data_IF_580942751233
#
_entry.id   IF_580942751233
#
_cell.length_a   1.000
_cell.length_b   1.000
_cell.length_c   1.000
_cell.angle_alpha   90.00
_cell.angle_beta   90.00
_cell.angle_gamma   90.00
#
_symmetry.space_group_name_H-M   'P 1'
#
loop_
_entity.id
_entity.type
_entity.pdbx_description
1 polymer ?
#
# COMPACT_ATOMS: atom_id res chain seq x y z
N UNK A 1 25.61 -1.92 -6.76
CA UNK A 1 24.34 -1.39 -7.69
C UNK A 1 24.86 -2.44 -8.76
N UNK A 2 24.10 -2.94 -9.37
CA UNK A 2 24.68 -3.72 -11.05
C UNK A 2 24.01 -3.03 -12.27
N UNK A 3 25.44 -2.16 -12.54
CA UNK A 3 25.43 -1.78 -13.45
C UNK A 3 24.60 -2.98 -14.41
N UNK A 4 23.71 -2.30 -15.64
CA UNK A 4 23.56 -2.94 -16.60
C UNK A 4 24.67 -2.49 -17.76
N UNK A 5 24.47 -3.79 -19.05
CA UNK A 5 25.54 -3.75 -19.75
C UNK A 5 24.72 -3.58 -21.28
N UNK A 6 25.15 -2.82 -21.63
CA UNK A 6 25.17 -2.07 -22.99
C UNK A 6 25.15 -3.00 -24.36
N UNK A 7 24.90 -3.08 -25.42
CA UNK A 7 24.74 -3.75 -26.29
C UNK A 7 26.30 -4.21 -26.68
N UNK A 8 26.97 -3.64 -26.36
CA UNK A 8 28.16 -3.47 -26.82
C UNK A 8 29.51 -4.74 -25.46
N UNK A 9 28.70 -4.19 -23.99
CA UNK A 9 29.07 -5.10 -23.29
C UNK A 9 28.11 -6.57 -23.45
N UNK A 10 27.58 -6.67 -24.14
CA UNK A 10 27.01 -8.04 -24.38
C UNK A 10 27.56 -8.62 -25.50
N UNK A 11 28.56 -7.61 -26.59
CA UNK A 11 28.87 -8.59 -27.46
C UNK A 11 30.29 -8.89 -27.12
N UNK A 12 30.58 -8.26 -26.18
CA UNK A 12 31.98 -8.16 -25.42
C UNK A 12 31.60 -9.71 -24.83
N UNK A 13 31.01 -10.27 -24.22
CA UNK A 13 30.53 -11.10 -23.39
C UNK A 13 30.37 -12.53 -24.34
N UNK A 14 29.60 -12.20 -25.20
CA UNK A 14 29.61 -13.34 -26.45
C UNK A 14 30.85 -13.31 -27.01
N UNK A 15 31.54 -12.71 -27.30
CA UNK A 15 32.95 -12.66 -28.03
C UNK A 15 34.03 -13.76 -27.08
N UNK A 16 33.86 -13.21 -26.12
CA UNK A 16 34.80 -13.78 -25.04
C UNK A 16 34.12 -15.33 -24.66
N UNK A 17 33.23 -15.96 -24.73
CA UNK A 17 32.44 -16.81 -24.84
C UNK A 17 33.02 -18.03 -26.11
N UNK A 18 32.90 -17.06 -26.81
CA UNK A 18 33.48 -17.47 -28.15
C UNK A 18 34.84 -18.07 -28.25
N UNK A 19 35.61 -17.37 -27.58
CA UNK A 19 37.03 -17.44 -27.45
C UNK A 19 37.02 -18.61 -26.02
N UNK A 20 36.31 -19.25 -25.80
CA UNK A 20 36.28 -19.95 -24.86
C UNK A 20 36.55 -20.03 -23.16
N UNK A 21 36.59 -19.07 -23.43
CA UNK A 21 36.39 -18.63 -21.70
C UNK A 21 35.34 -18.65 -20.84
N UNK A 22 35.75 -19.77 -19.47
CA UNK A 22 34.32 -19.77 -18.82
C UNK A 22 33.77 -18.50 -18.03
N UNK A 23 32.53 -18.73 -17.94
CA UNK A 23 31.38 -18.10 -17.32
C UNK A 23 32.17 -17.00 -16.14
N UNK A 24 32.71 -17.87 -15.46
CA UNK A 24 33.84 -17.15 -13.93
C UNK A 24 34.50 -16.33 -14.89
N UNK A 25 35.48 -16.41 -15.52
CA UNK A 25 37.03 -16.04 -16.06
C UNK A 25 36.02 -14.44 -16.95
N UNK A 26 35.27 -14.57 -17.95
CA UNK A 26 34.56 -13.99 -18.63
C UNK A 26 34.16 -12.57 -17.16
N UNK A 27 32.75 -13.39 -15.87
CA UNK A 27 32.63 -11.77 -14.93
C UNK A 27 33.86 -11.37 -14.48
N UNK A 28 34.66 -12.15 -14.21
CA UNK A 28 36.27 -11.30 -13.80
C UNK A 28 36.78 -10.21 -14.92
N UNK A 29 37.03 -10.61 -15.76
CA UNK A 29 37.75 -9.89 -16.72
C UNK A 29 36.61 -8.30 -17.00
N UNK A 30 35.24 -8.55 -17.35
CA UNK A 30 34.73 -7.29 -17.51
C UNK A 30 34.19 -6.70 -16.30
N UNK A 31 34.82 -7.25 -15.48
CA UNK A 31 34.05 -6.62 -13.40
C UNK A 31 32.30 -7.25 -13.64
N UNK A 32 31.90 -7.73 -14.17
CA UNK A 32 30.00 -8.40 -13.69
C UNK A 32 30.58 -9.33 -13.75
N UNK A 33 29.02 -9.41 -12.45
CA UNK A 33 28.52 -11.07 -11.63
C UNK A 33 28.67 -11.78 -12.69
N UNK A 34 29.22 -13.17 -12.17
CA UNK A 34 28.92 -14.35 -12.96
C UNK A 34 27.34 -14.96 -12.86
N UNK A 35 26.44 -14.88 -12.12
CA UNK A 35 25.24 -14.96 -12.68
C UNK A 35 24.58 -13.79 -13.42
N UNK A 36 25.29 -12.77 -13.35
CA UNK A 36 24.56 -11.63 -15.01
C UNK A 36 25.14 -12.44 -16.11
N UNK A 37 26.62 -13.40 -16.05
CA UNK A 37 26.88 -14.02 -17.80
C UNK A 37 26.37 -15.19 -17.32
N UNK A 38 26.02 -15.96 -16.50
CA UNK A 38 24.99 -17.11 -16.27
C UNK A 38 23.53 -16.40 -17.34
N UNK A 39 22.89 -15.95 -16.80
CA UNK A 39 21.85 -15.04 -17.08
C UNK A 39 21.71 -14.81 -18.65
N UNK A 40 22.52 -14.54 -18.98
CA UNK A 40 22.58 -14.02 -20.69
C UNK A 40 22.74 -15.41 -21.41
N UNK A 41 24.19 -16.16 -20.66
CA UNK A 41 24.12 -17.28 -21.58
C UNK A 41 22.91 -18.54 -21.73
N UNK A 42 22.19 -18.75 -20.10
CA UNK A 42 20.93 -19.55 -20.41
C UNK A 42 19.77 -18.50 -21.26
N UNK A 43 19.81 -17.38 -21.19
CA UNK A 43 18.71 -16.94 -22.54
C UNK A 43 19.30 -17.03 -24.00
N UNK A 44 20.38 -17.06 -24.08
CA UNK A 44 21.16 -17.84 -25.52
C UNK A 44 20.40 -18.90 -25.71
N UNK A 45 20.59 -19.73 -24.82
CA UNK A 45 20.41 -21.69 -25.28
C UNK A 45 19.21 -21.57 -25.25
N UNK A 46 17.75 -21.04 -24.21
CA UNK A 46 16.97 -20.65 -24.44
C UNK A 46 15.75 -20.33 -26.04
N UNK A 47 16.70 -19.44 -26.13
CA UNK A 47 16.11 -19.35 -27.97
C UNK A 47 17.37 -20.27 -29.03
N UNK A 48 17.38 -21.22 -28.41
CA UNK A 48 18.21 -21.95 -29.70
C UNK A 48 19.53 -21.12 -30.76
N UNK A 49 19.42 -20.14 -30.44
CA UNK A 49 21.13 -19.51 -30.67
C UNK A 49 22.93 -19.91 -30.78
N UNK A 50 22.90 -20.15 -31.07
CA UNK A 50 24.86 -20.29 -31.14
C UNK A 50 25.25 -18.66 -30.81
N UNK A 51 26.50 -18.75 -29.87
CA UNK A 51 27.00 -17.70 -29.34
C UNK A 51 28.43 -17.12 -30.98
N UNK A 52 27.85 -18.36 -31.90
CA UNK A 52 28.82 -17.43 -33.39
C UNK A 52 27.82 -16.91 -33.86
N UNK A 53 25.90 -17.12 -33.88
CA UNK A 53 25.18 -16.78 -34.76
C UNK A 53 24.88 -14.72 -33.58
N UNK A 54 24.77 -15.56 -32.45
CA UNK A 54 24.36 -14.06 -31.83
C UNK A 54 25.18 -12.78 -31.99
N UNK A 55 26.41 -13.26 -32.19
CA UNK A 55 27.63 -12.13 -32.42
C UNK A 55 26.88 -11.33 -33.96
N UNK A 56 26.66 -12.19 -35.12
CA UNK A 56 26.02 -11.44 -36.06
C UNK A 56 25.30 -10.96 -36.23
N UNK A 57 23.95 -10.79 -35.53
CA UNK A 57 23.22 -10.04 -35.12
C UNK A 57 23.31 -8.58 -35.22
N UNK A 58 22.64 -7.78 -36.16
CA UNK A 58 22.22 -6.52 -35.88
C UNK A 58 21.87 -6.53 -34.24
N UNK A 59 22.00 -4.66 -33.91
CA UNK A 59 21.61 -4.24 -32.58
C UNK A 59 20.49 -4.41 -32.26
N UNK A 60 19.12 -4.59 -33.15
CA UNK A 60 17.67 -4.55 -33.16
C UNK A 60 17.46 -5.97 -32.75
N UNK A 61 18.06 -7.25 -33.64
CA UNK A 61 17.66 -8.61 -33.14
C UNK A 61 18.72 -9.13 -31.55
N UNK A 62 19.67 -8.36 -31.16
CA UNK A 62 20.65 -8.51 -30.40
C UNK A 62 19.79 -8.33 -29.04
N UNK A 63 18.91 -6.89 -28.87
CA UNK A 63 18.36 -6.44 -28.14
C UNK A 63 17.00 -7.31 -27.69
N UNK A 64 16.58 -7.70 -28.55
CA UNK A 64 15.11 -8.81 -28.72
C UNK A 64 15.66 -10.05 -27.95
N UNK A 65 16.50 -10.79 -28.55
CA UNK A 65 16.87 -12.11 -27.46
C UNK A 65 17.51 -11.03 -26.18
N UNK A 66 17.54 -9.93 -25.91
CA UNK A 66 18.36 -10.30 -24.52
C UNK A 66 17.53 -8.46 -23.75
N UNK A 67 15.89 -8.21 -23.88
CA UNK A 67 14.64 -7.47 -23.66
C UNK A 67 15.38 -7.00 -22.20
N UNK A 68 15.10 -6.00 -22.21
CA UNK A 68 15.26 -4.95 -20.90
C UNK A 68 14.18 -5.69 -19.62
N UNK A 69 14.45 -5.81 -18.42
CA UNK A 69 13.84 -6.31 -17.12
C UNK A 69 13.37 -5.25 -16.62
N UNK A 70 12.53 -4.34 -16.85
CA UNK A 70 11.97 -3.08 -16.12
C UNK A 70 10.51 -3.00 -16.75
N UNK A 71 10.01 -3.32 -15.63
CA UNK A 71 8.30 -3.39 -15.35
C UNK A 71 7.76 -1.64 -15.79
N UNK A 72 6.72 -1.77 -16.34
CA UNK A 72 5.94 -1.07 -17.01
C UNK A 72 4.54 -1.35 -16.16
N UNK A 73 3.81 -0.51 -15.64
CA UNK A 73 2.70 -0.47 -15.23
C UNK A 73 1.13 -0.23 -16.98
N UNK A 74 0.50 -0.84 -17.22
CA UNK A 74 -0.56 -0.83 -17.87
C UNK A 74 -2.07 -0.26 -17.17
N UNK A 75 -2.72 0.48 -17.75
CA UNK A 75 -4.04 0.72 -17.16
C UNK A 75 -4.88 -0.40 -16.93
N UNK A 76 -5.16 0.01 -15.51
CA UNK A 76 -6.06 -1.53 -14.25
C UNK A 76 -7.43 -2.17 -15.33
N UNK A 77 -7.63 -1.33 -16.32
CA UNK A 77 -9.19 -2.23 -17.20
C UNK A 77 -8.61 -3.16 -17.64
N UNK A 78 -7.17 -3.30 -18.45
CA UNK A 78 -6.97 -4.05 -19.09
C UNK A 78 -6.32 -5.30 -18.26
N UNK A 79 -6.35 -5.23 -16.96
CA UNK A 79 -6.21 -6.96 -16.24
C UNK A 79 -6.29 -8.37 -16.89
N UNK A 80 -6.08 -8.84 -16.82
CA UNK A 80 -6.04 -10.43 -17.78
C UNK A 80 -5.77 -10.53 -19.22
N UNK A 81 -5.81 -9.28 -19.38
CA UNK A 81 -5.81 -8.75 -21.05
C UNK A 81 -4.45 -9.23 -21.99
N UNK A 82 -4.34 -10.05 -23.06
CA UNK A 82 -3.12 -10.20 -23.43
C UNK A 82 -2.74 -8.58 -24.58
N UNK A 83 -1.68 -8.07 -24.34
CA UNK A 83 -1.29 -6.84 -24.92
C UNK A 83 0.16 -7.11 -25.55
N UNK A 84 0.20 -6.23 -26.68
CA UNK A 84 1.47 -6.43 -27.53
C UNK A 84 2.27 -4.80 -26.73
N UNK A 85 3.63 -5.19 -26.71
CA UNK A 85 4.78 -4.17 -26.19
C UNK A 85 5.28 -4.19 -27.58
N UNK A 86 5.58 -2.22 -28.02
CA UNK A 86 6.26 -2.43 -28.98
C UNK A 86 7.83 -1.72 -27.99
N UNK A 87 8.88 -2.00 -28.10
CA UNK A 87 10.23 -1.46 -27.57
C UNK A 87 10.73 -0.60 -28.82
N UNK A 88 10.76 1.14 -28.11
CA UNK A 88 11.62 1.98 -28.91
C UNK A 88 12.93 2.33 -28.42
N UNK A 89 13.91 2.99 -28.74
CA UNK A 89 15.27 3.24 -28.18
C UNK A 89 14.73 4.29 -27.02
N UNK A 90 13.67 5.04 -26.92
CA UNK A 90 13.38 6.48 -26.18
C UNK A 90 12.25 5.94 -25.78
N UNK A 91 11.69 5.06 -25.56
CA UNK A 91 10.13 4.47 -25.28
C UNK A 91 9.42 3.26 -25.24
N UNK A 92 8.64 3.18 -24.57
CA UNK A 92 8.23 1.94 -24.51
C UNK A 92 6.67 2.04 -24.54
N UNK A 93 5.91 1.25 -25.48
CA UNK A 93 4.41 1.11 -25.82
C UNK A 93 3.80 0.42 -25.99
N UNK A 94 2.77 0.05 -25.51
CA UNK A 94 1.47 -0.61 -24.62
C UNK A 94 0.27 -0.94 -25.58
N UNK A 95 0.01 -1.91 -25.93
CA UNK A 95 -1.13 -1.84 -27.28
C UNK A 95 -2.06 -2.78 -26.91
N UNK A 96 -3.23 -2.96 -26.87
CA UNK A 96 -4.49 -3.62 -26.91
C UNK A 96 -5.25 -3.59 -28.42
N UNK A 97 -5.77 -4.61 -28.90
CA UNK A 97 -6.34 -4.48 -30.20
C UNK A 97 -5.75 -3.59 -31.31
N UNK A 98 -4.70 -3.26 -31.50
CA UNK A 98 -4.06 -2.22 -32.20
C UNK A 98 -4.54 -0.82 -31.39
N UNK A 99 -4.79 -0.55 -30.51
CA UNK A 99 -5.00 0.64 -29.81
C UNK A 99 -4.18 1.15 -28.64
N UNK A 100 -3.02 2.42 -29.22
CA UNK A 100 -2.12 2.27 -27.48
C UNK A 100 -2.48 2.94 -26.28
N UNK A 101 -2.76 1.67 -25.14
CA UNK A 101 -3.26 1.87 -24.12
C UNK A 101 -2.31 2.32 -23.04
N UNK A 102 -1.00 3.01 -23.00
CA UNK A 102 -0.23 3.45 -22.31
C UNK A 102 1.69 3.64 -23.50
N UNK A 103 2.13 4.95 -22.96
CA UNK A 103 3.39 5.27 -23.25
C UNK A 103 4.37 5.64 -21.88
N UNK A 104 5.65 4.45 -21.74
CA UNK A 104 6.43 4.95 -20.70
C UNK A 104 7.78 5.48 -21.68
N UNK A 105 8.24 6.75 -20.59
CA UNK A 105 10.08 7.07 -20.95
C UNK A 105 10.54 5.38 -20.48
N UNK A 106 11.02 5.15 -21.55
CA UNK A 106 12.25 3.91 -21.48
C UNK A 106 13.24 3.98 -20.28
N UNK A 107 13.01 3.34 -19.06
CA UNK A 107 14.07 3.22 -18.01
C UNK A 107 15.05 1.82 -18.57
N UNK A 108 16.53 2.24 -18.92
CA UNK A 108 17.15 1.13 -18.90
C UNK A 108 17.76 0.63 -17.77
N UNK A 109 17.61 0.95 -16.54
CA UNK A 109 17.66 0.35 -14.87
C UNK A 109 17.16 -0.73 -15.16
N UNK A 110 17.79 -2.15 -15.19
CA UNK A 110 17.37 -3.53 -14.62
C UNK A 110 16.45 -3.55 -13.30
N UNK A 111 14.83 -4.21 -13.38
CA UNK A 111 14.49 -4.65 -12.54
C UNK A 111 13.71 -3.03 -11.78
N UNK A 112 13.68 -1.90 -12.44
CA UNK A 112 12.83 -0.76 -11.97
C UNK A 112 11.49 -1.03 -12.70
N UNK A 113 10.44 -0.86 -11.32
CA UNK A 113 9.30 -0.67 -11.18
C UNK A 113 8.91 0.53 -11.93
N UNK A 114 8.29 1.40 -13.22
CA UNK A 114 8.00 2.34 -13.76
C UNK A 114 6.45 2.10 -13.63
N UNK A 115 6.00 2.97 -12.59
CA UNK A 115 4.85 3.25 -12.68
C UNK A 115 3.86 4.38 -12.31
N UNK A 116 2.89 4.46 -13.82
CA UNK A 116 2.47 5.71 -13.88
C UNK A 116 0.71 5.61 -13.16
N UNK A 117 0.89 6.72 -12.27
CA UNK A 117 -0.64 6.67 -11.17
C UNK A 117 -1.49 7.16 -11.83
N UNK A 118 -1.91 7.32 -13.35
CA UNK A 118 -3.21 6.97 -14.17
C UNK A 118 -3.75 5.79 -14.58
N UNK A 119 -2.53 5.04 -14.55
CA UNK A 119 -2.99 3.44 -14.57
C UNK A 119 -3.51 2.52 -13.67
N UNK A 120 -3.67 3.01 -12.15
CA UNK A 120 -3.98 3.04 -10.97
C UNK A 120 -5.68 2.80 -10.87
N UNK A 121 -6.42 2.17 -10.19
CA UNK A 121 -7.78 2.04 -10.14
C UNK A 121 -7.69 3.29 -8.87
N UNK A 122 -8.94 3.85 -9.27
CA UNK A 122 -9.98 4.33 -7.94
C UNK A 122 -9.54 3.96 -6.86
N UNK A 123 -9.68 2.87 -6.72
CA UNK A 123 -9.08 2.06 -5.04
C UNK A 123 -8.06 1.89 -4.28
N UNK A 124 -7.58 1.58 -5.80
CA UNK A 124 -5.66 1.71 -5.35
C UNK A 124 -5.29 3.10 -5.04
N UNK A 125 -5.82 4.33 -6.26
CA UNK A 125 -5.39 5.93 -5.68
C UNK A 125 -6.00 6.03 -4.09
N UNK A 126 -7.31 5.49 -3.85
CA UNK A 126 -7.29 6.29 -2.59
C UNK A 126 -6.64 5.49 -1.31
N UNK A 127 -6.24 4.06 -1.42
CA UNK A 127 -5.02 3.63 -0.47
C UNK A 127 -3.89 4.82 -0.99
N UNK A 128 -3.26 5.25 -1.80
CA UNK A 128 -1.92 5.86 -1.61
C UNK A 128 -2.16 7.53 -1.18
N UNK A 129 -3.42 7.32 -0.86
CA UNK A 129 -3.31 8.95 0.00
C UNK A 129 -3.88 8.88 1.42
N UNK A 130 -3.88 7.11 1.96
CA UNK A 130 -3.95 7.13 3.45
C UNK A 130 -2.96 7.38 4.32
N UNK A 131 -2.90 8.91 4.93
CA UNK A 131 -2.69 9.09 6.25
C UNK A 131 -2.54 9.19 7.16
N UNK A 132 -2.20 9.14 8.55
CA UNK A 132 -2.97 9.43 10.01
C UNK A 132 -3.76 10.75 9.94
N UNK A 133 -3.64 11.68 8.96
CA UNK A 133 -4.10 13.13 9.58
C UNK A 133 -5.52 13.45 8.28
N UNK A 134 -5.04 12.12 7.10
CA UNK A 134 -6.43 11.91 6.47
C UNK A 134 -7.41 11.02 7.10
N UNK A 135 -6.88 10.35 7.80
CA UNK A 135 -8.24 9.65 8.80
C UNK A 135 -8.58 10.57 9.69
N UNK A 136 -8.18 11.54 10.68
CA UNK A 136 -8.33 12.59 11.72
C UNK A 136 -9.30 13.01 10.94
N UNK A 137 -9.46 13.89 10.01
CA UNK A 137 -9.93 14.50 8.79
C UNK A 137 -11.43 13.77 8.54
N UNK A 138 -10.70 12.76 7.84
CA UNK A 138 -12.38 11.68 7.89
C UNK A 138 -13.48 11.71 9.54
N UNK A 139 -12.39 11.49 10.21
CA UNK A 139 -13.27 11.21 11.71
C UNK A 139 -14.19 12.59 12.17
N UNK A 140 -13.49 14.18 11.83
CA UNK A 140 -13.99 15.00 12.36
C UNK A 140 -15.32 15.25 11.61
N UNK A 141 -15.72 15.13 10.76
CA UNK A 141 -17.13 14.82 10.40
C UNK A 141 -17.81 14.60 11.04
N UNK A 142 -17.82 13.28 11.86
CA UNK A 142 -18.58 12.65 12.64
C UNK A 142 -18.14 13.20 14.09
N UNK A 143 -17.48 13.48 14.54
CA UNK A 143 -17.10 14.25 16.10
C UNK A 143 -16.20 14.12 16.75
N UNK A 144 -16.07 15.02 17.60
CA UNK A 144 -14.63 15.23 18.04
C UNK A 144 -13.98 13.68 19.00
N UNK A 145 -15.50 12.91 19.51
CA UNK A 145 -14.80 11.49 20.25
C UNK A 145 -14.39 10.71 19.09
N UNK A 146 -14.72 10.92 18.45
CA UNK A 146 -14.32 10.16 17.18
C UNK A 146 -12.80 10.21 16.27
N UNK A 147 -12.27 11.53 16.71
CA UNK A 147 -11.35 11.82 16.41
C UNK A 147 -10.29 11.12 17.38
N UNK A 148 -10.52 11.15 19.12
CA UNK A 148 -9.57 10.92 19.85
C UNK A 148 -9.47 9.31 19.77
N UNK A 149 -10.64 9.02 19.43
CA UNK A 149 -10.80 7.18 19.41
C UNK A 149 -9.66 6.83 18.36
N UNK A 150 -9.74 7.58 17.02
CA UNK A 150 -8.55 7.18 15.78
C UNK A 150 -7.42 7.38 16.18
N UNK A 151 -7.01 9.01 16.78
CA UNK A 151 -6.19 9.11 17.18
C UNK A 151 -5.20 8.13 18.23
N UNK A 152 -5.96 7.94 19.20
CA UNK A 152 -5.53 6.62 20.27
C UNK A 152 -5.16 5.13 19.87
N UNK A 153 -6.03 4.26 18.63
CA UNK A 153 -6.24 3.30 17.75
C UNK A 153 -4.56 3.44 17.43
N UNK A 154 -4.55 4.85 16.60
CA UNK A 154 -3.34 4.47 15.55
C UNK A 154 -2.24 5.22 16.47
N UNK A 155 -2.01 5.94 17.53
CA UNK A 155 -0.79 5.70 18.63
C UNK A 155 -0.13 4.60 19.34
N UNK A 156 -1.32 3.56 19.32
CA UNK A 156 -1.44 2.52 20.37
C UNK A 156 -0.49 0.98 19.08
N UNK A 157 -0.16 1.96 18.00
CA UNK A 157 0.48 0.79 17.33
C UNK A 157 1.55 1.43 16.74
N UNK A 158 2.91 0.04 16.49
CA UNK A 158 4.22 0.76 16.07
C UNK A 158 4.31 1.57 14.61
N UNK A 159 3.56 0.91 13.75
CA UNK A 159 3.25 1.64 12.45
C UNK A 159 2.02 1.73 12.38
N UNK A 160 1.69 2.87 11.62
CA UNK A 160 0.04 3.82 11.64
C UNK A 160 -0.84 2.49 10.41
N UNK A 161 -0.42 2.08 9.58
CA UNK A 161 -0.59 1.63 8.00
C UNK A 161 -1.17 -0.16 8.67
N UNK A 162 -0.85 -0.63 10.28
CA UNK A 162 -1.75 -1.59 10.26
C UNK A 162 -3.28 -1.07 11.06
N UNK A 163 -3.13 0.09 11.63
CA UNK A 163 -4.57 0.51 12.25
C UNK A 163 -5.43 1.21 11.38
N UNK A 164 -5.39 1.44 9.91
CA UNK A 164 -5.80 1.84 9.36
C UNK A 164 -7.15 1.53 8.66
N UNK A 165 -6.93 -0.03 8.40
CA UNK A 165 -8.65 -0.85 8.46
C UNK A 165 -9.20 -0.78 9.39
N UNK A 166 -8.77 -0.78 11.13
CA UNK A 166 -9.72 -0.81 11.62
C UNK A 166 -10.19 1.00 11.90
N UNK A 167 -9.51 1.60 11.51
CA UNK A 167 -10.07 2.92 11.96
C UNK A 167 -10.88 2.76 10.30
N UNK A 168 -10.90 2.50 9.25
CA UNK A 168 -12.07 2.23 8.17
C UNK A 168 -13.26 1.98 8.93
N UNK A 169 -13.29 0.47 9.60
CA UNK A 169 -14.06 -0.37 10.09
C UNK A 169 -15.03 0.54 11.13
N UNK A 170 -13.96 0.96 12.36
CA UNK A 170 -14.61 2.39 12.99
C UNK A 170 -15.89 3.45 12.38
N UNK A 171 -15.23 3.78 11.10
CA UNK A 171 -15.79 5.27 10.43
C UNK A 171 -17.34 4.52 9.63
N UNK A 172 -17.02 3.73 9.32
CA UNK A 172 -18.04 2.81 8.55
C UNK A 172 -19.36 2.17 9.18
N UNK A 173 -19.28 2.43 10.86
CA UNK A 173 -20.34 2.25 11.32
C UNK A 173 -21.54 3.22 11.10
N UNK A 174 -20.91 4.88 11.04
CA UNK A 174 -21.80 5.57 11.07
C UNK A 174 -23.27 5.33 10.28
N UNK A 175 -22.77 4.70 8.88
CA UNK A 175 -23.48 4.24 7.59
C UNK A 175 -24.94 3.43 8.82
N UNK A 176 -24.76 2.21 9.32
CA UNK A 176 -25.84 1.29 10.12
C UNK A 176 -26.76 2.45 10.85
N UNK A 177 -25.52 3.31 12.01
CA UNK A 177 -25.83 4.01 13.26
C UNK A 177 -25.74 5.02 13.65
N UNK A 178 -25.53 5.96 12.73
CA UNK A 178 -25.96 7.53 12.41
C UNK A 178 -24.21 8.14 13.08
N UNK A 179 -24.07 9.33 13.27
CA UNK A 179 -23.07 9.91 13.39
C UNK A 179 -22.73 10.64 14.73
N UNK A 180 -23.83 11.04 15.06
CA UNK A 180 -23.76 10.93 16.75
C UNK A 180 -23.74 10.05 17.45
N UNK A 181 -24.52 8.60 17.49
CA UNK A 181 -24.38 7.85 18.03
C UNK A 181 -22.92 7.02 17.82
N UNK A 182 -22.76 6.87 16.59
CA UNK A 182 -21.01 6.87 16.90
C UNK A 182 -19.86 7.41 18.27
N UNK A 183 -20.45 8.91 17.62
CA UNK A 183 -19.49 10.07 18.99
C UNK A 183 -19.76 9.73 20.08
N UNK A 184 -21.60 8.98 20.67
CA UNK A 184 -21.81 8.86 22.24
C UNK A 184 -20.91 7.45 22.61
N UNK A 185 -20.98 6.55 21.49
CA UNK A 185 -20.29 5.34 21.76
C UNK A 185 -18.55 5.25 22.03
N UNK A 186 -18.54 6.33 21.14
CA UNK A 186 -16.68 6.39 21.29
C UNK A 186 -16.26 7.24 22.61
N UNK A 187 -17.34 7.84 23.02
CA UNK A 187 -17.33 8.73 24.05
C UNK A 187 -17.30 7.78 25.62
N UNK A 188 -18.29 6.84 25.67
CA UNK A 188 -18.20 5.31 26.20
C UNK A 188 -16.69 4.82 26.22
N UNK A 189 -16.24 4.57 24.81
CA UNK A 189 -15.42 3.79 25.02
C UNK A 189 -14.16 4.40 25.72
N UNK A 190 -13.54 5.52 25.30
CA UNK A 190 -12.52 7.07 25.89
C UNK A 190 -12.51 6.67 27.45
N UNK A 191 -14.26 7.01 28.22
CA UNK A 191 -13.93 6.55 29.78
C UNK A 191 -13.96 5.62 30.17
N UNK A 192 -13.84 4.27 29.46
CA UNK A 192 -13.38 3.01 29.54
C UNK A 192 -12.10 2.73 29.32
N UNK A 193 -11.14 3.84 28.81
CA UNK A 193 -9.33 3.61 28.30
C UNK A 193 -9.68 2.63 27.63
N UNK A 194 -10.54 1.57 26.93
CA UNK A 194 -10.60 0.90 26.13
C UNK A 194 -10.83 1.25 24.54
N UNK A 195 -9.99 1.86 23.89
CA UNK A 195 -10.61 1.83 22.26
C UNK A 195 -9.94 0.56 21.38
N UNK A 196 -11.30 0.06 21.21
CA UNK A 196 -11.10 -1.14 19.86
C UNK A 196 -12.87 -0.87 19.02
N UNK A 197 -12.43 -1.46 17.56
CA UNK A 197 -13.40 -2.07 16.98
C UNK A 197 -14.76 -2.42 17.42
N UNK A 198 -14.21 -4.09 18.14
CA UNK A 198 -14.98 -4.98 18.47
C UNK A 198 -16.19 -4.15 19.64
N UNK A 199 -15.32 -3.19 20.68
CA UNK A 199 -15.53 -3.02 22.08
C UNK A 199 -17.02 -1.97 21.56
N UNK A 200 -16.34 -0.66 20.55
CA UNK A 200 -17.50 0.16 19.93
C UNK A 200 -18.73 -0.26 19.44
N UNK A 201 -18.03 -1.45 18.44
CA UNK A 201 -19.34 -2.29 18.22
C UNK A 201 -20.32 -2.92 18.58
N UNK A 202 -19.82 -3.38 19.96
CA UNK A 202 -20.61 -3.86 21.28
C UNK A 202 -21.17 -3.09 21.58
N UNK A 203 -20.60 -1.56 21.64
CA UNK A 203 -21.29 -0.50 22.24
C UNK A 203 -22.45 0.13 21.83
N UNK A 204 -22.66 -0.10 20.44
CA UNK A 204 -23.61 0.15 19.50
C UNK A 204 -25.12 -0.88 19.28
N UNK A 205 -24.41 -1.90 19.25
CA UNK A 205 -25.03 -3.52 19.28
C UNK A 205 -26.02 -3.42 20.02
N UNK A 206 -25.30 -3.15 21.86
CA UNK A 206 -26.12 -3.37 23.08
C UNK A 206 -27.40 -2.06 22.98
N UNK A 207 -26.86 -0.95 22.18
CA UNK A 207 -27.70 0.64 22.24
C UNK A 207 -27.40 1.02 23.69
N UNK A 208 -25.89 0.64 24.11
CA UNK A 208 -25.38 1.67 25.74
C UNK A 208 -25.36 2.91 25.38
N UNK A 209 -25.23 3.58 23.82
CA UNK A 209 -24.98 4.60 23.62
C UNK A 209 -26.08 5.67 24.16
N UNK A 210 -27.62 4.79 23.98
CA UNK A 210 -28.64 5.51 24.11
C UNK A 210 -29.20 5.53 25.70
N UNK A 211 -28.60 4.72 26.71
CA UNK A 211 -28.57 4.50 28.17
C UNK A 211 -28.00 5.67 28.68
N UNK A 212 -27.11 6.22 28.16
CA UNK A 212 -26.48 7.95 28.43
C UNK A 212 -26.90 8.82 28.39
N UNK A 213 -27.94 8.71 27.10
CA UNK A 213 -28.84 10.14 26.84
C UNK A 213 -29.67 9.99 28.02
N UNK A 214 -30.32 9.05 28.09
CA UNK A 214 -31.50 9.01 28.70
C UNK A 214 -31.08 9.57 30.55
N UNK A 215 -29.67 9.52 31.02
CA UNK A 215 -29.58 9.94 32.11
C UNK A 215 -29.01 10.90 32.17
N UNK A 216 -28.17 11.95 30.69
CA UNK A 216 -28.63 13.24 30.85
C UNK A 216 -29.92 13.64 31.13
N UNK A 217 -30.73 13.25 30.74
CA UNK A 217 -31.84 13.77 31.16
C UNK A 217 -32.58 14.07 31.97
N UNK A 218 -32.23 12.80 32.65
CA UNK A 218 -32.23 12.06 34.59
C UNK A 218 -31.42 12.87 35.44
N UNK A 219 -30.84 13.52 35.41
CA UNK A 219 -29.77 14.24 35.98
C UNK A 219 -30.14 15.70 35.84
N UNK A 220 -30.70 16.24 34.87
CA UNK A 220 -31.40 16.94 35.06
C UNK A 220 -32.87 17.25 35.73
N UNK A 221 -33.66 16.10 36.04
CA UNK A 221 -34.77 16.20 37.05
C UNK A 221 -34.29 15.94 38.29
N UNK A 222 -34.32 16.86 38.95
CA UNK A 222 -34.55 17.16 40.56
C UNK A 222 -33.70 15.92 41.08
N UNK A 223 -32.52 16.45 41.48
CA UNK A 223 -32.20 15.90 43.00
C UNK A 223 -33.29 15.78 43.80
N UNK A 224 -34.29 14.72 43.75
CA UNK A 224 -35.25 14.65 44.97
C UNK A 224 -34.50 13.88 45.94
N UNK A 225 -33.11 14.36 46.64
CA UNK A 225 -32.77 14.02 48.38
C UNK A 225 -33.88 15.00 48.82
N UNK A 226 -34.56 14.51 49.56
CA UNK A 226 -35.38 15.13 50.75
C UNK A 226 -34.32 15.88 51.59
N UNK A 227 -34.29 17.11 52.28
CA UNK A 227 -33.56 17.77 53.12
C UNK A 227 -34.38 16.97 54.83
N UNK A 228 -32.97 16.46 55.16
CA UNK A 228 -33.10 15.31 56.62
C UNK A 228 -32.44 15.89 57.34
N UNK A 229 -32.75 16.70 58.34
CA UNK A 229 -32.10 16.88 60.09
C UNK A 229 -31.60 15.79 60.42
N UNK A 230 -30.13 15.49 59.51
CA UNK A 230 -29.67 14.68 60.85
C UNK A 230 -28.97 15.19 62.32
N UNK A 231 -29.75 15.10 63.57
CA UNK A 231 -29.25 15.29 64.61
C UNK A 231 -29.10 14.57 65.11
N UNK A 232 -27.47 13.88 64.85
CA UNK A 232 -26.22 13.67 66.28
C UNK A 232 -25.25 14.03 65.49
N UNK A 233 -24.88 15.22 66.52
CA UNK A 233 -23.58 16.13 66.64
C UNK A 233 -22.80 15.35 67.38
N UNK A 234 -21.57 15.23 67.62
CA UNK A 234 -20.49 14.18 68.42
C UNK A 234 -20.95 14.95 70.02
N UNK A 235 -21.67 15.33 70.88
CA UNK A 235 -22.13 16.13 71.94
C UNK A 235 -22.18 15.16 73.44
N UNK A 236 -22.29 13.55 73.06
CA UNK A 236 -23.01 12.95 74.08
C UNK A 236 -22.03 12.12 74.41
N UNK A 237 -20.83 12.61 74.40
CA UNK A 237 -20.03 11.92 76.10
C UNK A 237 -20.07 12.97 77.09
N UNK A 238 -20.60 12.85 78.06
CA UNK A 238 -20.32 13.17 79.58
C UNK A 238 -20.20 12.01 80.44
#
# INVERSE_FOLDING_TARGET
MANKLDPMDIRQILSLLNDGFSNRKVGSTLGVSRNTVNSYVNRLKASGHSVSEALCFDESRLMELFPDKSYYSAPYRYIGKQTQIHYTQKHVEVYYNHDRIALHKRNHTCGSYNTNSDHLSSTHKAYMDWNPEHFKNKAAAHGQNVVKCVEQILTSMDYPEIGYKRVIGLLQLHKAYGSDRLNTACRIALTADMVSYSRIKNILENNMDKALSDNIESDRMDSHIPLHDNIRGAASCN
#
